data_IF_710529439890
#
_entry.id   IF_710529439890
#
_cell.length_a   1.000
_cell.length_b   1.000
_cell.length_c   1.000
_cell.angle_alpha   90.00
_cell.angle_beta   90.00
_cell.angle_gamma   90.00
#
_symmetry.space_group_name_H-M   'P 1'
#
loop_
_entity.id
_entity.type
_entity.pdbx_description
1 polymer ?
#
# COMPACT_ATOMS: atom_id res chain seq x y z
N UNK A 1 50.74 -6.92 36.86
CA UNK A 1 51.14 -6.46 38.16
C UNK A 1 50.14 -5.26 39.35
N UNK A 2 49.28 -5.52 39.74
CA UNK A 2 48.85 -7.19 40.69
C UNK A 2 47.22 -6.71 41.09
N UNK A 3 47.05 -7.64 40.58
CA UNK A 3 46.01 -7.60 41.36
C UNK A 3 45.87 -7.19 43.64
N UNK A 4 44.60 -7.67 43.76
CA UNK A 4 43.97 -8.07 45.05
C UNK A 4 42.60 -7.50 45.19
N UNK A 5 41.73 -7.65 45.39
CA UNK A 5 40.71 -8.78 45.87
C UNK A 5 39.94 -8.50 47.24
N UNK A 6 38.77 -9.02 47.46
CA UNK A 6 37.33 -9.18 48.15
C UNK A 6 37.21 -8.97 49.66
N UNK A 7 36.29 -8.40 49.81
CA UNK A 7 35.39 -9.17 50.87
C UNK A 7 34.19 -8.64 51.26
N UNK A 8 33.23 -9.28 51.47
CA UNK A 8 31.40 -9.35 51.67
C UNK A 8 31.59 -8.93 53.23
N UNK A 9 30.58 -8.31 53.81
CA UNK A 9 29.60 -9.11 54.45
C UNK A 9 28.74 -7.40 54.81
N UNK A 10 27.31 -8.75 54.96
CA UNK A 10 25.98 -8.08 55.78
C UNK A 10 25.89 -7.39 56.94
N UNK A 11 24.86 -6.86 57.22
CA UNK A 11 23.78 -6.96 58.43
C UNK A 11 23.39 -6.03 58.75
N UNK A 12 22.07 -5.34 58.80
CA UNK A 12 21.16 -5.14 60.40
C UNK A 12 21.67 -4.22 61.32
N UNK A 13 20.81 -3.51 61.28
CA UNK A 13 19.99 -2.47 62.08
C UNK A 13 19.65 -1.17 62.18
N UNK A 14 18.26 -0.85 61.57
CA UNK A 14 16.83 -0.89 62.37
C UNK A 14 17.03 0.37 63.17
N UNK A 15 16.37 1.56 63.15
CA UNK A 15 15.66 1.96 64.57
C UNK A 15 14.50 2.78 63.81
N UNK A 16 13.27 2.22 64.38
CA UNK A 16 12.16 2.76 64.58
C UNK A 16 11.35 3.39 63.94
N UNK A 17 9.92 3.50 64.15
CA UNK A 17 8.70 3.09 64.75
C UNK A 17 7.61 2.34 64.55
N UNK A 18 7.09 1.09 65.07
CA UNK A 18 6.30 -0.23 64.82
C UNK A 18 4.86 0.77 65.71
N UNK A 19 3.87 -0.04 64.95
CA UNK A 19 2.27 0.13 65.88
C UNK A 19 1.27 0.92 64.97
N UNK A 20 0.39 0.48 65.01
CA UNK A 20 -0.59 -0.86 65.04
C UNK A 20 -1.35 -0.71 63.73
N UNK A 21 -1.31 -2.18 63.46
CA UNK A 21 -2.40 -3.77 63.30
C UNK A 21 -3.91 -2.96 62.35
N UNK A 22 -4.65 -3.63 61.45
CA UNK A 22 -4.41 -5.22 61.03
C UNK A 22 -5.37 -5.50 59.93
N UNK A 23 -5.31 -5.99 58.93
CA UNK A 23 -5.96 -7.04 57.79
C UNK A 23 -6.26 -5.80 56.60
N UNK A 24 -5.49 -6.97 55.35
CA UNK A 24 -6.40 -7.21 54.48
C UNK A 24 -5.59 -7.11 53.27
N UNK A 25 -4.76 -8.28 52.57
CA UNK A 25 -4.54 -8.63 51.63
C UNK A 25 -5.26 -7.74 50.32
N UNK A 26 -4.13 -7.39 49.07
CA UNK A 26 -5.05 -7.68 48.17
C UNK A 26 -5.83 -6.62 47.44
N UNK A 27 -5.81 -5.70 46.84
CA UNK A 27 -6.29 -4.44 46.65
C UNK A 27 -5.53 -3.00 45.75
N UNK A 28 -4.91 -3.34 44.85
CA UNK A 28 -4.62 -2.03 43.83
C UNK A 28 -3.69 -2.52 42.54
N UNK A 29 -4.31 -3.21 41.73
CA UNK A 29 -4.31 -3.32 40.11
C UNK A 29 -5.36 -3.80 39.50
N UNK A 30 -6.95 -2.82 40.25
CA UNK A 30 -7.69 -2.94 39.09
C UNK A 30 -8.80 -1.99 39.06
N UNK A 31 -8.97 -0.78 38.69
CA UNK A 31 -9.65 -0.20 38.83
C UNK A 31 -9.60 1.27 37.83
N UNK A 32 -8.65 1.28 36.58
CA UNK A 32 -8.56 2.25 35.62
C UNK A 32 -9.46 1.46 34.28
N UNK A 33 -9.24 -0.10 34.08
CA UNK A 33 -10.09 -0.59 33.51
C UNK A 33 -11.58 -1.17 33.27
N UNK A 34 -11.94 -0.99 34.21
CA UNK A 34 -13.35 -1.08 34.99
C UNK A 34 -14.28 0.41 33.89
N UNK A 35 -13.64 1.24 34.11
CA UNK A 35 -14.40 2.88 33.19
C UNK A 35 -14.76 2.69 32.05
N UNK A 36 -13.82 2.18 31.09
CA UNK A 36 -13.48 2.04 29.64
C UNK A 36 -14.16 0.49 28.73
N UNK A 37 -14.55 -0.58 30.03
CA UNK A 37 -15.36 -1.57 29.79
C UNK A 37 -16.91 -1.35 30.19
N UNK A 38 -17.26 -0.23 30.85
CA UNK A 38 -18.79 -0.21 31.29
C UNK A 38 -19.59 0.76 29.71
N UNK A 39 -18.74 1.42 29.08
CA UNK A 39 -19.03 2.38 27.55
C UNK A 39 -19.16 1.34 26.90
N UNK A 40 -18.93 0.53 26.47
CA UNK A 40 -18.89 -0.31 25.21
C UNK A 40 -20.09 -1.29 25.77
N UNK A 41 -20.44 -1.56 27.25
CA UNK A 41 -21.46 -2.62 27.33
C UNK A 41 -23.19 -1.54 27.26
N UNK A 42 -22.74 -0.13 27.33
CA UNK A 42 -24.05 0.64 27.58
C UNK A 42 -24.42 1.11 25.88
N UNK A 43 -23.39 1.06 24.91
CA UNK A 43 -23.71 1.54 23.24
C UNK A 43 -24.54 0.16 23.04
N UNK A 44 -24.46 -1.13 23.32
CA UNK A 44 -24.84 -2.26 22.97
C UNK A 44 -26.29 -2.42 23.80
N UNK A 45 -27.09 -1.64 24.11
CA UNK A 45 -28.68 -1.86 24.61
C UNK A 45 -29.52 -0.83 23.65
N UNK A 46 -28.89 -0.36 22.86
CA UNK A 46 -29.84 0.64 22.19
C UNK A 46 -29.58 0.03 20.54
N UNK A 47 -29.82 -1.23 20.33
CA UNK A 47 -29.93 -1.57 19.20
C UNK A 47 -31.23 -2.71 18.81
N UNK A 48 -32.34 -2.32 19.52
CA UNK A 48 -33.35 -2.57 19.00
C UNK A 48 -34.49 -1.01 18.67
N UNK A 49 -34.31 -0.91 17.63
CA UNK A 49 -35.03 -0.77 16.35
C UNK A 49 -34.62 0.55 14.98
N UNK A 50 -33.51 -0.70 14.33
CA UNK A 50 -33.33 -0.31 13.32
C UNK A 50 -33.71 -1.42 12.07
N UNK A 51 -34.07 -1.33 11.20
CA UNK A 51 -34.63 -3.03 10.42
C UNK A 51 -33.45 -3.01 9.62
N UNK A 52 -33.51 -4.68 9.43
CA UNK A 52 -31.60 -5.20 9.65
C UNK A 52 -31.72 -5.49 7.55
N UNK A 53 -31.53 -3.86 6.91
CA UNK A 53 -31.28 -3.75 5.16
C UNK A 53 -30.39 -3.01 4.81
N UNK A 54 -29.81 -2.40 5.99
CA UNK A 54 -28.37 -1.70 5.86
C UNK A 54 -27.28 -2.36 6.98
N UNK A 55 -27.28 -3.26 6.55
CA UNK A 55 -25.35 -3.67 6.91
C UNK A 55 -24.80 -4.25 5.76
N UNK A 56 -24.48 -3.29 4.82
CA UNK A 56 -23.83 -3.54 3.73
C UNK A 56 -23.42 -2.50 3.15
N UNK A 57 -22.74 -1.53 4.08
CA UNK A 57 -21.79 -0.64 3.68
C UNK A 57 -21.51 0.18 4.28
N UNK A 58 -20.39 -0.47 5.15
CA UNK A 58 -18.97 0.60 5.63
C UNK A 58 -17.96 -0.49 5.81
N UNK A 59 -17.58 -1.13 4.58
CA UNK A 59 -15.87 -2.00 4.91
C UNK A 59 -15.68 -0.89 3.34
N UNK A 60 -15.54 0.24 3.31
CA UNK A 60 -14.73 0.54 2.02
C UNK A 60 -13.21 1.45 2.51
N UNK A 61 -12.24 -0.36 3.27
CA UNK A 61 -11.17 0.08 3.39
C UNK A 61 -10.84 -0.38 2.30
N UNK A 62 -10.01 0.62 1.56
CA UNK A 62 -9.39 0.78 0.76
C UNK A 62 -8.17 0.25 0.67
N UNK A 63 -8.21 -1.04 0.41
CA UNK A 63 -7.74 -2.44 0.34
C UNK A 63 -6.45 -2.19 -1.21
N UNK A 64 -5.10 -1.93 -1.05
CA UNK A 64 -3.97 -1.53 -2.48
C UNK A 64 -4.47 -3.21 -2.58
N UNK A 65 -4.45 -2.93 -3.93
CA UNK A 65 -4.54 -4.60 -4.48
C UNK A 65 -4.00 -6.08 -4.35
N UNK A 66 -2.62 -5.40 -3.82
CA UNK A 66 -1.69 -7.20 -3.90
C UNK A 66 -1.29 -6.97 -2.23
N UNK A 67 -1.87 -5.84 -1.41
CA UNK A 67 -0.85 -5.68 0.07
C UNK A 67 -1.22 -7.18 0.83
N UNK A 68 -1.93 -7.80 1.01
CA UNK A 68 -1.87 -9.66 1.27
C UNK A 68 -1.42 -10.63 0.25
N UNK A 69 -0.93 -10.14 -0.81
CA UNK A 69 -0.86 -11.03 -2.35
C UNK A 69 0.05 -12.15 -1.99
N UNK A 70 0.58 -13.32 -2.03
CA UNK A 70 1.41 -14.47 -1.80
C UNK A 70 1.17 -15.75 -3.00
N UNK A 71 1.81 -16.54 -3.12
CA UNK A 71 2.20 -17.81 -4.10
C UNK A 71 0.88 -18.30 -4.05
N UNK A 72 0.21 -18.64 -2.89
CA UNK A 72 -1.31 -19.00 -2.92
C UNK A 72 -2.66 -18.81 -3.72
N UNK A 73 -2.19 -17.05 -4.25
CA UNK A 73 -3.37 -16.47 -5.00
C UNK A 73 -2.94 -16.62 -6.56
N UNK A 74 -1.95 -17.85 -6.95
CA UNK A 74 -1.85 -17.81 -8.68
C UNK A 74 -2.91 -18.99 -8.47
N UNK A 75 -3.21 -18.99 -9.66
CA UNK A 75 -4.87 -20.24 -10.47
C UNK A 75 -3.76 -20.92 -11.20
N UNK A 76 -3.44 -20.32 -12.13
CA UNK A 76 -2.50 -21.06 -13.51
C UNK A 76 -1.39 -20.27 -14.08
N UNK A 77 -0.65 -20.86 -14.97
CA UNK A 77 0.02 -20.16 -15.67
C UNK A 77 -0.34 -20.84 -16.77
N UNK A 78 -0.10 -19.98 -18.07
CA UNK A 78 0.23 -20.34 -19.54
C UNK A 78 0.83 -19.43 -20.59
N UNK A 79 1.44 -19.96 -21.41
CA UNK A 79 2.33 -19.19 -22.62
C UNK A 79 1.52 -18.54 -23.29
N UNK A 80 1.77 -16.86 -23.54
CA UNK A 80 0.88 -15.82 -24.48
C UNK A 80 1.45 -16.41 -25.99
N UNK A 81 0.41 -16.83 -26.35
CA UNK A 81 0.74 -16.94 -28.05
C UNK A 81 1.05 -15.43 -28.55
N UNK A 82 1.73 -16.03 -29.63
CA UNK A 82 2.85 -14.43 -30.23
C UNK A 82 1.76 -13.57 -30.53
N UNK A 83 0.27 -13.94 -31.53
CA UNK A 83 -0.63 -13.12 -32.07
C UNK A 83 -1.32 -12.13 -30.72
N UNK A 84 -1.52 -13.16 -29.73
CA UNK A 84 -1.60 -12.20 -28.29
C UNK A 84 -0.86 -11.07 -27.59
N UNK A 85 0.72 -11.88 -27.73
CA UNK A 85 1.48 -10.80 -27.46
C UNK A 85 1.86 -9.06 -28.29
N UNK A 86 1.59 -9.88 -29.31
CA UNK A 86 1.52 -8.46 -30.50
C UNK A 86 0.34 -7.46 -30.27
N UNK A 87 -0.86 -8.33 -29.51
CA UNK A 87 -1.76 -7.44 -29.11
C UNK A 87 -1.79 -6.33 -28.02
N UNK A 88 -0.79 -7.27 -26.79
CA UNK A 88 -0.15 -6.57 -25.75
C UNK A 88 0.85 -5.78 -25.54
N UNK A 89 1.18 -5.33 -27.00
CA UNK A 89 1.93 -4.50 -27.38
C UNK A 89 1.20 -3.14 -28.16
N UNK A 90 0.74 -3.82 -28.68
CA UNK A 90 -0.09 -2.72 -29.28
C UNK A 90 -1.25 -1.63 -27.96
N UNK A 91 -1.76 -2.56 -27.24
CA UNK A 91 -2.17 -1.97 -26.17
C UNK A 91 -1.79 -0.86 -25.57
N UNK A 92 -0.50 -1.44 -25.10
CA UNK A 92 0.52 -0.72 -23.93
C UNK A 92 0.82 0.74 -24.81
N UNK A 93 1.80 0.64 -26.60
CA UNK A 93 1.97 1.67 -26.70
C UNK A 93 0.56 2.75 -27.08
N UNK A 94 -0.62 2.51 -27.35
CA UNK A 94 -1.89 3.20 -27.19
C UNK A 94 -2.02 3.84 -25.69
N UNK A 95 -1.68 2.94 -24.74
CA UNK A 95 -1.71 3.42 -23.67
C UNK A 95 -0.54 4.33 -22.89
N UNK A 96 0.71 4.41 -23.56
CA UNK A 96 1.77 4.52 -23.00
C UNK A 96 2.50 5.48 -24.46
N UNK A 97 1.91 6.11 -25.32
CA UNK A 97 2.63 6.61 -26.48
C UNK A 97 4.13 6.65 -26.61
N UNK A 98 5.13 7.48 -25.52
CA UNK A 98 6.21 7.78 -25.30
C UNK A 98 7.10 6.50 -25.34
N UNK A 99 6.46 5.24 -25.18
CA UNK A 99 7.24 4.12 -24.72
C UNK A 99 7.43 3.32 -26.27
N UNK A 100 6.89 3.43 -27.62
CA UNK A 100 6.89 3.21 -28.98
C UNK A 100 8.91 2.73 -29.08
N UNK A 101 9.58 3.37 -28.77
CA UNK A 101 11.17 3.44 -29.14
C UNK A 101 11.55 1.92 -28.78
N UNK A 102 11.53 2.06 -27.34
CA UNK A 102 11.56 0.69 -26.05
C UNK A 102 10.60 -0.34 -26.13
N UNK A 103 9.72 -0.71 -26.31
CA UNK A 103 8.50 -1.99 -26.40
C UNK A 103 8.80 -2.95 -26.33
N UNK A 104 10.08 -2.62 -28.04
CA UNK A 104 10.49 -3.66 -28.12
C UNK A 104 12.10 -4.29 -27.19
N UNK A 105 12.17 -3.90 -26.47
CA UNK A 105 12.71 -4.11 -24.82
C UNK A 105 12.43 -4.28 -24.21
N UNK A 106 11.23 -4.17 -23.71
CA UNK A 106 10.35 -4.58 -22.38
C UNK A 106 10.17 -5.22 -22.91
N UNK A 107 9.30 -6.04 -23.83
CA UNK A 107 8.58 -7.34 -24.58
C UNK A 107 9.43 -7.75 -25.72
N UNK A 108 10.77 -8.21 -25.77
CA UNK A 108 11.72 -8.94 -26.75
C UNK A 108 10.67 -9.83 -27.61
N UNK A 109 10.89 -9.91 -28.73
CA UNK A 109 9.83 -10.59 -29.69
C UNK A 109 10.18 -12.25 -29.47
N UNK A 110 10.90 -12.48 -29.22
CA UNK A 110 12.18 -13.74 -28.68
C UNK A 110 11.37 -14.61 -27.38
N UNK A 111 11.11 -13.43 -26.29
CA UNK A 111 11.10 -13.80 -24.59
C UNK A 111 9.77 -14.32 -24.74
N UNK A 112 9.61 -15.15 -24.10
CA UNK A 112 8.68 -15.82 -23.78
C UNK A 112 7.70 -15.11 -22.72
N UNK A 113 6.49 -14.97 -22.79
CA UNK A 113 5.67 -13.76 -22.20
C UNK A 113 4.75 -14.96 -21.33
N UNK A 114 4.80 -14.97 -20.21
CA UNK A 114 3.72 -15.58 -19.39
C UNK A 114 2.49 -15.64 -18.55
N UNK A 115 1.57 -15.68 -18.84
CA UNK A 115 -0.03 -15.36 -17.89
C UNK A 115 -0.13 -15.62 -17.21
N UNK A 116 0.07 -15.29 -16.30
CA UNK A 116 -0.34 -15.98 -14.66
C UNK A 116 -1.82 -15.02 -13.91
N UNK A 117 -2.87 -16.11 -14.00
CA UNK A 117 -3.75 -15.83 -13.79
C UNK A 117 -3.91 -15.79 -11.94
N UNK A 118 -4.40 -15.12 -11.40
CA UNK A 118 -4.18 -14.61 -10.12
C UNK A 118 -5.68 -15.25 -8.87
N UNK A 119 -5.99 -15.07 -8.08
CA UNK A 119 -7.58 -14.75 -7.52
C UNK A 119 -8.00 -13.42 -7.76
N UNK A 120 -9.03 -13.15 -7.47
CA UNK A 120 -9.95 -11.86 -7.47
C UNK A 120 -9.68 -11.39 -8.97
N UNK A 121 -9.63 -11.98 -10.31
CA UNK A 121 -9.39 -11.97 -11.53
C UNK A 121 -8.30 -10.81 -11.67
N UNK A 122 -6.72 -10.67 -11.19
CA UNK A 122 -5.99 -10.68 -11.51
C UNK A 122 -5.31 -11.33 -12.82
N UNK A 123 -4.24 -10.95 -13.50
CA UNK A 123 -3.49 -11.30 -14.78
C UNK A 123 -2.34 -10.46 -14.43
N UNK A 124 -1.50 -11.73 -14.25
CA UNK A 124 -0.21 -10.72 -14.20
C UNK A 124 0.83 -11.39 -15.40
N UNK A 125 1.39 -10.67 -16.33
CA UNK A 125 2.33 -11.03 -17.40
C UNK A 125 3.93 -10.63 -17.22
N UNK A 126 4.31 -11.91 -17.10
CA UNK A 126 5.90 -12.29 -16.57
C UNK A 126 6.71 -12.41 -17.68
N UNK A 127 7.97 -11.88 -18.03
CA UNK A 127 9.13 -12.78 -18.36
C UNK A 127 9.99 -13.13 -18.18
N UNK A 128 10.91 -14.17 -17.91
CA UNK A 128 11.38 -14.10 -17.51
C UNK A 128 11.80 -14.85 -15.47
N UNK A 129 10.66 -14.85 -15.13
CA UNK A 129 10.09 -14.82 -13.84
C UNK A 129 9.76 -13.30 -13.01
N UNK A 130 9.96 -12.74 -14.09
CA UNK A 130 9.61 -10.91 -13.77
C UNK A 130 8.10 -10.71 -13.85
N UNK A 131 7.36 -9.59 -13.40
CA UNK A 131 6.43 -8.99 -13.41
C UNK A 131 6.39 -7.98 -14.69
N UNK A 132 6.38 -7.99 -15.20
CA UNK A 132 5.98 -6.51 -16.41
C UNK A 132 4.58 -5.39 -16.49
N UNK A 133 3.79 -6.17 -16.20
CA UNK A 133 2.20 -5.56 -16.02
C UNK A 133 1.18 -6.78 -15.75
N UNK A 134 0.45 -5.51 -15.04
CA UNK A 134 -0.79 -6.66 -15.03
C UNK A 134 -2.49 -5.92 -14.65
N UNK A 135 -3.15 -6.63 -15.08
CA UNK A 135 -4.33 -6.39 -15.36
C UNK A 135 -5.22 -6.66 -14.25
N UNK A 136 -6.35 -5.89 -13.78
CA UNK A 136 -7.33 -6.18 -13.07
C UNK A 136 -8.61 -6.24 -14.01
N UNK A 137 -8.99 -7.83 -14.59
CA UNK A 137 -10.50 -7.82 -15.19
C UNK A 137 -9.82 -7.87 -16.95
N UNK A 138 -10.80 -6.85 -17.09
CA UNK A 138 -10.31 -6.46 -18.48
C UNK A 138 -10.14 -4.71 -18.86
N UNK A 139 -9.41 -3.95 -17.59
CA UNK A 139 -9.05 -2.79 -17.44
C UNK A 139 -7.81 -2.73 -18.16
N UNK A 140 -7.12 -1.80 -17.93
CA UNK A 140 -5.96 -0.84 -18.73
C UNK A 140 -4.57 -1.79 -18.01
N UNK A 141 -3.51 -1.62 -18.61
CA UNK A 141 -2.37 -2.67 -18.70
C UNK A 141 -1.78 -1.65 -17.55
N UNK A 142 -1.60 -2.30 -16.56
CA UNK A 142 -0.77 -1.55 -15.55
C UNK A 142 0.73 -1.96 -15.14
N UNK A 143 1.46 -0.82 -15.31
CA UNK A 143 2.84 -1.74 -15.33
C UNK A 143 3.67 -1.78 -13.80
N UNK A 144 4.27 -2.39 -13.63
CA UNK A 144 4.77 -3.03 -12.73
C UNK A 144 5.96 -1.46 -12.17
N UNK A 145 6.46 -1.60 -10.69
CA UNK A 145 7.06 -0.89 -10.12
C UNK A 145 9.04 -1.71 -10.94
N UNK A 146 9.50 -2.42 -10.83
CA UNK A 146 10.38 -3.15 -11.71
C UNK A 146 10.29 -2.56 -12.79
N UNK A 147 9.80 -2.33 -13.74
CA UNK A 147 9.86 -2.06 -15.16
C UNK A 147 9.69 -0.49 -15.02
N UNK A 148 8.44 0.13 -14.55
CA UNK A 148 8.75 1.96 -13.88
C UNK A 148 9.98 2.29 -13.66
N UNK A 149 10.50 1.95 -12.71
CA UNK A 149 12.26 1.97 -12.25
C UNK A 149 13.27 1.50 -13.16
N UNK A 150 13.24 1.07 -14.35
CA UNK A 150 13.57 1.23 -15.56
C UNK A 150 14.18 1.96 -16.36
N UNK A 151 12.89 2.08 -16.69
CA UNK A 151 12.46 3.62 -17.76
C UNK A 151 11.06 4.37 -17.43
N UNK A 152 11.97 4.78 -16.13
CA UNK A 152 10.81 5.83 -15.62
C UNK A 152 10.09 7.13 -16.29
N UNK A 153 11.12 7.48 -17.42
CA UNK A 153 10.84 8.43 -18.21
C UNK A 153 9.76 8.57 -19.32
N UNK A 154 9.12 7.43 -19.53
CA UNK A 154 8.35 6.42 -20.62
C UNK A 154 6.24 6.40 -19.60
N UNK A 155 6.87 7.04 -18.50
CA UNK A 155 5.20 6.98 -17.99
C UNK A 155 5.26 8.65 -17.37
N UNK A 156 3.59 8.75 -17.50
CA UNK A 156 2.96 9.98 -16.69
C UNK A 156 2.74 9.86 -15.14
N UNK A 157 3.53 10.67 -14.66
CA UNK A 157 4.10 10.65 -13.48
C UNK A 157 3.70 12.10 -12.73
N UNK A 158 3.12 11.95 -11.58
CA UNK A 158 3.25 12.59 -10.71
C UNK A 158 4.08 12.72 -9.42
N UNK A 159 4.10 13.99 -8.52
CA UNK A 159 4.92 14.00 -7.11
C UNK A 159 4.01 13.99 -6.07
N UNK A 160 4.17 13.19 -5.17
CA UNK A 160 3.44 13.40 -3.98
C UNK A 160 4.25 14.00 -2.48
N UNK A 161 3.95 14.85 -1.65
CA UNK A 161 4.59 15.41 -0.35
C UNK A 161 5.06 14.34 0.13
N UNK A 162 6.27 14.42 1.08
CA UNK A 162 7.18 13.87 2.22
C UNK A 162 5.76 13.32 2.76
N UNK A 163 4.86 14.29 3.59
CA UNK A 163 3.83 13.28 4.38
C UNK A 163 2.67 12.42 3.99
N UNK A 164 2.99 12.12 2.57
CA UNK A 164 1.94 11.46 2.17
C UNK A 164 2.34 9.68 1.82
N UNK A 165 3.75 9.79 1.97
CA UNK A 165 4.91 8.82 2.21
C UNK A 165 4.80 7.49 2.60
N UNK A 166 4.16 7.95 3.82
CA UNK A 166 4.23 6.64 4.90
C UNK A 166 2.99 6.04 4.77
N UNK A 167 1.55 6.75 4.19
CA UNK A 167 0.88 6.46 3.98
C UNK A 167 0.40 5.52 2.81
N UNK A 168 1.17 6.08 1.40
CA UNK A 168 1.32 5.56 0.36
C UNK A 168 2.30 4.03 0.70
N UNK A 169 3.17 3.66 1.73
CA UNK A 169 3.64 2.59 1.29
C UNK A 169 3.05 1.77 2.86
N UNK A 170 2.15 2.24 3.46
CA UNK A 170 1.06 1.38 3.99
C UNK A 170 -0.08 0.71 3.33
N UNK A 171 -0.37 1.22 2.10
CA UNK A 171 -1.46 0.89 1.22
C UNK A 171 -2.60 1.85 0.86
N UNK A 172 -2.20 2.83 1.23
CA UNK A 172 -3.07 4.39 1.48
C UNK A 172 -3.63 4.78 0.31
N UNK A 173 -4.79 5.08 -0.18
CA UNK A 173 -5.05 5.83 -1.38
C UNK A 173 -4.40 7.46 -1.37
N UNK A 174 -4.03 8.32 -2.14
CA UNK A 174 -3.40 9.96 -2.42
C UNK A 174 -4.51 10.69 -2.34
N UNK A 175 -4.89 11.43 -1.46
CA UNK A 175 -5.92 12.40 -1.06
C UNK A 175 -5.26 13.41 -1.81
N UNK A 176 -6.35 14.41 -2.57
CA UNK A 176 -5.72 15.93 -3.48
C UNK A 176 -5.04 16.79 -2.46
N UNK A 177 -4.92 17.17 -1.27
CA UNK A 177 -4.21 17.69 -0.38
C UNK A 177 -2.76 16.99 -0.36
N UNK A 178 -2.04 15.77 -0.92
CA UNK A 178 -1.44 15.61 -1.31
C UNK A 178 -0.41 15.56 -2.02
N UNK A 179 -0.94 15.93 -3.02
CA UNK A 179 -0.67 16.31 -4.56
C UNK A 179 -0.63 18.19 -4.34
N UNK A 180 -1.42 18.75 -4.01
CA UNK A 180 -1.92 20.71 -4.18
C UNK A 180 -0.34 20.59 -3.25
N UNK A 181 -0.19 20.48 -2.39
CA UNK A 181 0.99 20.87 -1.31
C UNK A 181 2.21 21.27 -2.23
N UNK A 182 2.82 21.98 -1.09
CA UNK A 182 4.78 22.94 -1.62
C UNK A 182 5.22 21.71 -2.36
N UNK A 183 5.40 20.12 -1.72
CA UNK A 183 6.15 19.57 -2.05
C UNK A 183 6.03 18.78 -3.21
N UNK A 184 4.54 18.70 -3.61
CA UNK A 184 3.74 18.05 -4.86
C UNK A 184 4.01 18.69 -6.07
N UNK A 185 4.19 18.20 -6.97
CA UNK A 185 4.38 18.58 -8.47
C UNK A 185 2.84 17.75 -9.09
N UNK A 186 2.24 18.30 -10.16
CA UNK A 186 1.41 18.12 -11.34
C UNK A 186 2.05 18.65 -12.40
N UNK A 187 1.34 17.27 -13.47
CA UNK A 187 2.15 17.55 -15.01
C UNK A 187 1.94 18.89 -15.47
N UNK A 188 2.66 19.58 -16.23
CA UNK A 188 2.10 21.14 -17.05
C UNK A 188 0.74 20.65 -17.52
N UNK A 189 0.58 19.42 -18.01
CA UNK A 189 -0.26 18.82 -19.27
C UNK A 189 -1.55 18.19 -18.52
N UNK A 190 -2.70 18.30 -18.44
CA UNK A 190 -3.20 18.11 -17.08
C UNK A 190 -3.98 16.19 -18.15
N UNK A 191 -3.69 15.93 -16.72
CA UNK A 191 -4.11 14.46 -16.91
C UNK A 191 -5.61 13.50 -16.88
N UNK A 192 -5.95 12.76 -17.41
CA UNK A 192 -7.71 13.15 -17.45
C UNK A 192 -8.11 12.04 -16.51
N UNK A 193 -9.23 11.68 -15.66
CA UNK A 193 -9.70 10.91 -14.83
C UNK A 193 -9.57 9.19 -15.87
N UNK A 194 -9.16 8.10 -14.37
CA UNK A 194 -9.25 6.97 -14.71
C UNK A 194 -7.46 6.88 -15.76
N UNK A 195 -6.86 7.53 -15.30
CA UNK A 195 -5.81 7.43 -16.31
C UNK A 195 -4.80 6.66 -15.35
N UNK A 196 -3.70 6.04 -15.47
CA UNK A 196 -3.08 5.09 -14.70
C UNK A 196 -1.83 6.33 -14.71
N UNK A 197 -1.32 6.70 -13.43
CA UNK A 197 -0.10 7.58 -12.89
C UNK A 197 0.87 6.76 -12.24
N UNK A 198 2.33 7.19 -12.36
CA UNK A 198 3.15 6.78 -11.80
C UNK A 198 3.41 7.86 -10.26
N UNK A 199 3.65 7.13 -9.69
CA UNK A 199 3.99 8.21 -7.76
C UNK A 199 4.87 8.31 -7.80
N UNK A 200 5.31 9.30 -7.80
CA UNK A 200 7.23 10.02 -7.55
C UNK A 200 6.83 10.97 -5.74
N UNK A 201 7.57 10.66 -4.82
CA UNK A 201 7.73 11.53 -3.87
C UNK A 201 9.24 12.42 -3.71
N UNK A 202 8.52 13.57 -3.07
CA UNK A 202 9.68 14.54 -2.68
C UNK A 202 10.58 14.01 -2.03
N UNK A 203 12.21 14.48 -2.59
CA UNK A 203 13.21 13.77 -1.96
C UNK A 203 13.31 11.95 -2.55
N UNK A 204 12.77 11.61 -3.19
CA UNK A 204 13.10 10.10 -3.98
C UNK A 204 13.21 10.10 -5.31
N UNK A 205 14.13 9.30 -5.20
CA UNK A 205 14.81 9.51 -6.99
C UNK A 205 13.77 8.24 -8.00
N UNK A 206 13.33 7.22 -6.73
CA UNK A 206 12.35 6.36 -7.54
C UNK A 206 10.96 6.46 -7.41
N UNK A 207 10.01 5.90 -7.55
CA UNK A 207 8.50 5.64 -7.98
C UNK A 207 8.53 4.93 -6.55
N UNK A 208 7.30 5.65 -5.81
CA UNK A 208 6.67 4.75 -4.82
C UNK A 208 5.39 3.77 -5.34
N UNK A 209 5.01 4.23 -5.80
CA UNK A 209 3.98 3.09 -6.45
C UNK A 209 2.83 3.73 -7.44
N UNK A 210 2.35 2.75 -8.36
CA UNK A 210 1.37 2.91 -9.43
C UNK A 210 0.08 2.88 -8.79
N UNK A 211 -0.65 4.16 -9.10
CA UNK A 211 -2.19 4.14 -9.00
C UNK A 211 -3.12 5.03 -10.10
N UNK A 212 -4.19 5.08 -10.33
CA UNK A 212 -5.28 5.62 -11.14
C UNK A 212 -5.61 6.44 -10.64
N UNK A 213 -5.96 7.81 -11.07
CA UNK A 213 -6.49 8.95 -11.32
C UNK A 213 -8.08 8.82 -11.30
N UNK A 214 -8.36 9.12 -10.03
CA UNK A 214 -10.32 9.55 -9.24
C UNK A 214 -10.61 10.68 -10.27
N UNK A 215 -9.77 11.78 -10.33
CA UNK A 215 -10.17 13.13 -10.73
C UNK A 215 -9.39 13.67 -11.62
N UNK A 216 -9.66 14.14 -12.67
CA UNK A 216 -8.60 15.27 -13.30
C UNK A 216 -7.45 15.80 -12.96
N UNK A 217 -6.64 15.81 -13.24
CA UNK A 217 -5.73 17.45 -12.62
C UNK A 217 -5.80 17.97 -11.95
N UNK A 218 -6.97 18.85 -12.79
CA UNK A 218 -7.09 20.45 -13.13
C UNK A 218 -7.92 19.94 -11.96
N UNK A 219 -9.15 18.99 -11.58
CA UNK A 219 -10.13 18.97 -11.09
C UNK A 219 -9.42 19.24 -9.35
N UNK A 220 -8.35 18.24 -9.46
CA UNK A 220 -7.19 17.87 -7.70
C UNK A 220 -6.66 19.31 -7.41
N UNK A 221 -6.10 20.01 -8.75
CA UNK A 221 -6.07 20.96 -7.98
C UNK A 221 -7.13 22.57 -7.23
N UNK A 222 -8.34 21.86 -8.42
CA UNK A 222 -9.54 23.22 -8.04
C UNK A 222 -10.21 22.83 -6.76
N UNK A 223 -10.58 21.28 -6.43
CA UNK A 223 -11.30 20.69 -5.26
C UNK A 223 -10.12 20.93 -3.99
N UNK A 224 -8.96 20.32 -4.24
CA UNK A 224 -8.36 19.92 -3.32
C UNK A 224 -8.54 19.00 -1.78
N UNK A 225 -9.97 18.50 -2.41
CA UNK A 225 -10.72 16.99 -1.08
C UNK A 225 -10.87 16.09 -2.10
N UNK A 226 -10.95 14.43 -1.23
CA UNK A 226 -11.44 13.67 -1.38
C UNK A 226 -10.23 12.67 -2.40
N UNK A 227 -10.31 11.61 -2.40
CA UNK A 227 -9.23 10.87 -3.14
C UNK A 227 -9.06 11.07 -4.68
N UNK A 228 -7.63 11.71 -4.90
CA UNK A 228 -7.04 11.97 -5.94
C UNK A 228 -6.79 10.83 -6.96
N UNK A 229 -5.98 9.92 -6.21
CA UNK A 229 -5.59 8.71 -6.79
C UNK A 229 -6.11 7.63 -5.93
N UNK A 230 -6.40 6.42 -6.80
CA UNK A 230 -6.51 5.36 -6.18
C UNK A 230 -4.61 4.82 -6.40
N UNK A 231 -5.00 3.77 -5.04
CA UNK A 231 -3.33 2.99 -5.10
C UNK A 231 -3.74 1.42 -5.33
N UNK A 232 -3.14 1.47 -6.69
CA UNK A 232 -2.81 -0.24 -7.13
C UNK A 232 -1.92 -0.95 -6.99
N UNK A 233 -0.55 -0.70 -6.98
CA UNK A 233 0.70 -1.27 -6.71
C UNK A 233 1.40 0.08 -5.69
N UNK A 234 2.34 -1.05 -4.70
CA UNK A 234 3.24 0.12 -3.95
C UNK A 234 4.31 -0.67 -3.36
N UNK A 235 5.21 0.17 -3.43
CA UNK A 235 6.89 -0.61 -2.78
C UNK A 235 6.95 -1.07 -1.53
N UNK A 236 6.66 -2.55 -1.53
CA UNK A 236 7.03 -3.60 -0.67
C UNK A 236 5.69 -4.45 -0.62
N UNK A 237 4.74 -4.14 -1.19
CA UNK A 237 3.47 -4.69 -1.18
C UNK A 237 3.72 -6.49 -1.79
N UNK A 238 2.69 -7.16 -1.76
CA UNK A 238 3.17 -8.14 -1.74
C UNK A 238 3.16 -9.25 -3.69
N UNK A 239 3.01 -7.98 -4.51
CA UNK A 239 3.49 -8.37 -6.19
C UNK A 239 4.63 -7.62 -5.84
N UNK A 240 5.48 -6.50 -5.17
CA UNK A 240 6.57 -5.98 -4.94
C UNK A 240 7.79 -7.34 -4.55
N UNK A 241 7.29 -8.11 -3.42
CA UNK A 241 8.29 -9.54 -3.12
C UNK A 241 7.82 -10.36 -4.12
N UNK A 242 7.11 -10.75 -4.87
CA UNK A 242 7.19 -11.19 -5.84
C UNK A 242 7.99 -11.94 -7.12
N UNK A 243 8.90 -12.54 -6.70
CA UNK A 243 9.62 -13.13 -7.77
C UNK A 243 9.16 -14.78 -7.69
N UNK A 244 9.30 -15.33 -9.18
CA UNK A 244 9.15 -16.75 -9.28
C UNK A 244 10.49 -17.32 -9.51
#
# INVERSE_FOLDING_TARGET
MADISTKQTNGLESLQISRICTHSERGAQTSADSAQQNLVHQICMFHHLVPTSIIGCLDLQTHAMFKKFSHENINSKANVKSSSQRALKAKLVAQFPDMEPVVDQIIPKKAQLVHVKCQDRISLYTIDGKVMFFQHFDDELVPSLHLVHQFPQYFPSIKTDRGAIKFVLSGANIMCRGLTSKGAELPDEPMEKDQIVIVNAEGKEHALAVGKLTMSTKEIEEVNNGIGVELLHYLGDGLWSYHE
#
